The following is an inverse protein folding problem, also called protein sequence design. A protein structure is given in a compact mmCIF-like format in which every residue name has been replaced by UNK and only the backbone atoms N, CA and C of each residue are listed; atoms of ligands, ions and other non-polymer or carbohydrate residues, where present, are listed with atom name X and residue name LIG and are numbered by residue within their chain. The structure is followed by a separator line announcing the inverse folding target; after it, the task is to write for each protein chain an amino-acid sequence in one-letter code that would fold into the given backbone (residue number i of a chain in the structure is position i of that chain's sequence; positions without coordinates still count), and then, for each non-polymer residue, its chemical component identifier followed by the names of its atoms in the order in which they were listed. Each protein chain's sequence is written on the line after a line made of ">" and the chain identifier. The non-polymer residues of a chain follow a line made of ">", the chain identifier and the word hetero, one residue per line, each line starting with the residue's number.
data_IF_590545473409
#
_entry.id   IF_590545473409
#
_cell.length_a   1.000
_cell.length_b   1.000
_cell.length_c   1.000
_cell.angle_alpha   90.00
_cell.angle_beta   90.00
_cell.angle_gamma   90.00
#
_symmetry.space_group_name_H-M   'P 1'
#
loop_
_entity.id
_entity.type
_entity.pdbx_description
1 polymer ?
#
# COMPACT_ATOMS: atom_id res chain seq x y z
N UNK A 1 -5.10 3.13 17.40
CA UNK A 1 -3.41 3.04 17.70
C UNK A 1 -3.49 1.32 17.22
N UNK A 2 -4.52 0.96 16.56
CA UNK A 2 -4.85 -0.70 15.97
C UNK A 2 -4.09 -0.30 14.94
N UNK A 3 -4.66 0.36 14.18
CA UNK A 3 -3.99 0.30 12.55
C UNK A 3 -2.71 0.79 12.08
N UNK A 4 -2.08 1.52 12.80
CA UNK A 4 -1.03 2.51 12.94
C UNK A 4 0.22 1.22 13.38
N UNK A 5 -0.50 0.36 14.45
CA UNK A 5 0.32 -0.78 15.19
C UNK A 5 0.31 -2.22 14.17
N UNK A 6 -0.58 -2.49 12.67
CA UNK A 6 -0.82 -2.88 12.33
C UNK A 6 0.60 -2.92 10.79
N UNK A 7 0.43 -1.49 10.62
CA UNK A 7 1.39 -1.16 9.34
C UNK A 7 2.81 -1.21 9.72
N UNK A 8 2.72 -0.85 11.32
CA UNK A 8 4.59 -1.23 11.77
C UNK A 8 4.43 -2.35 12.06
N UNK A 9 4.07 -3.37 12.26
CA UNK A 9 4.52 -5.10 12.26
C UNK A 9 4.78 -5.39 11.07
N UNK A 10 3.41 -4.89 9.66
CA UNK A 10 4.34 -5.90 8.31
C UNK A 10 5.31 -5.87 8.40
N UNK A 11 6.01 -4.06 7.93
CA UNK A 11 7.61 -4.35 7.99
C UNK A 11 8.15 -4.60 8.75
N UNK A 12 8.21 -4.57 10.10
CA UNK A 12 9.29 -5.60 11.05
C UNK A 12 9.23 -6.98 11.01
N UNK A 13 7.73 -7.57 10.75
CA UNK A 13 7.65 -9.23 9.95
C UNK A 13 8.38 -9.12 9.05
N UNK A 14 8.46 -8.19 7.88
CA UNK A 14 8.96 -8.83 6.73
C UNK A 14 10.70 -8.51 6.78
N UNK A 15 10.98 -7.65 7.63
CA UNK A 15 12.78 -7.47 7.72
C UNK A 15 13.29 -8.96 8.64
N UNK A 16 12.58 -9.66 9.74
CA UNK A 16 12.74 -10.55 10.16
C UNK A 16 12.55 -11.87 8.85
N UNK A 17 11.69 -12.32 8.48
CA UNK A 17 12.06 -13.06 7.49
C UNK A 17 12.97 -13.10 6.39
N UNK A 18 13.49 -11.26 6.01
CA UNK A 18 14.58 -11.13 5.11
C UNK A 18 15.67 -11.67 5.67
N UNK A 19 15.82 -11.92 7.34
CA UNK A 19 16.75 -12.50 7.88
C UNK A 19 17.57 -10.53 7.79
N UNK A 20 16.91 -9.67 8.42
CA UNK A 20 17.40 -7.74 7.79
C UNK A 20 16.83 -7.58 9.25
N UNK A 21 16.77 -7.92 10.22
CA UNK A 21 15.69 -7.61 11.39
C UNK A 21 16.20 -5.81 11.99
N UNK A 22 17.86 -5.47 11.77
CA UNK A 22 18.06 -3.95 12.42
C UNK A 22 17.82 -3.14 10.70
N UNK A 23 16.88 -2.77 10.09
CA UNK A 23 15.86 -2.49 9.04
C UNK A 23 14.66 -2.17 9.45
N UNK A 24 13.93 -3.22 10.26
CA UNK A 24 12.81 -3.18 10.58
C UNK A 24 12.25 -1.82 11.13
N UNK A 25 12.91 -1.41 11.98
CA UNK A 25 12.25 -0.07 12.51
C UNK A 25 12.07 1.23 11.36
N UNK A 26 13.50 1.20 10.75
CA UNK A 26 13.48 1.56 9.49
C UNK A 26 12.47 1.78 8.74
N UNK A 27 11.67 0.43 8.13
CA UNK A 27 10.98 -0.26 6.86
C UNK A 27 9.73 0.42 7.35
N UNK A 28 9.19 0.61 9.13
CA UNK A 28 8.47 0.68 9.94
C UNK A 28 8.10 2.38 9.82
N UNK A 29 8.86 3.02 10.15
CA UNK A 29 8.95 4.87 9.61
C UNK A 29 8.64 4.98 8.16
N UNK A 30 9.10 4.23 7.38
CA UNK A 30 9.12 4.60 5.82
C UNK A 30 7.53 4.66 5.94
N UNK A 31 6.79 3.36 6.24
CA UNK A 31 5.22 2.87 6.21
C UNK A 31 4.65 4.45 6.67
N UNK A 32 4.98 3.96 8.18
CA UNK A 32 3.76 5.11 9.23
C UNK A 32 4.21 6.73 8.75
N UNK A 33 5.49 7.02 8.07
CA UNK A 33 5.36 8.53 7.81
C UNK A 33 5.73 8.84 6.06
N UNK A 34 4.91 8.12 5.75
CA UNK A 34 4.50 8.11 4.35
C UNK A 34 3.39 9.05 3.78
N UNK A 35 3.81 9.94 3.08
CA UNK A 35 2.76 11.25 2.19
C UNK A 35 1.39 9.99 1.42
N UNK A 36 2.06 8.96 0.73
CA UNK A 36 1.44 7.95 -0.08
C UNK A 36 0.14 7.48 1.00
N UNK A 37 0.48 6.63 1.94
CA UNK A 37 -0.63 6.55 2.74
C UNK A 37 -1.34 7.58 3.85
N UNK A 38 -1.06 8.60 3.25
CA UNK A 38 -1.98 9.80 3.94
C UNK A 38 -3.05 9.90 4.52
N UNK A 39 -4.10 8.82 3.26
CA UNK A 39 -5.45 8.93 3.68
C UNK A 39 -6.00 7.30 4.93
N UNK A 40 -4.59 6.98 4.53
CA UNK A 40 -5.19 5.84 5.75
C UNK A 40 -4.48 6.08 7.30
N UNK A 41 -3.41 6.67 7.57
CA UNK A 41 -2.99 7.27 8.14
C UNK A 41 -3.69 8.34 9.24
N UNK A 42 -4.72 8.96 8.27
CA UNK A 42 -4.50 10.60 8.59
C UNK A 42 -6.36 11.04 8.26
N UNK A 43 -6.82 10.39 7.42
CA UNK A 43 -8.00 11.10 6.79
C UNK A 43 -9.34 9.83 6.85
N UNK A 44 -9.37 9.47 8.42
CA UNK A 44 -10.68 8.75 9.17
C UNK A 44 -10.73 7.55 7.76
N UNK A 45 -10.59 6.95 6.84
CA UNK A 45 -10.60 5.71 6.58
C UNK A 45 -9.92 4.62 6.70
N UNK A 46 -9.92 4.30 8.77
CA UNK A 46 -9.74 3.39 9.16
C UNK A 46 -10.11 2.08 8.87
N UNK A 47 -11.02 2.18 8.40
CA UNK A 47 -12.38 0.74 8.31
C UNK A 47 -10.99 -0.15 7.00
N UNK A 48 -11.06 0.86 5.83
CA UNK A 48 -10.58 0.71 4.51
C UNK A 48 -8.83 0.05 4.70
N UNK A 49 -8.13 0.92 5.72
CA UNK A 49 -6.44 0.93 5.98
C UNK A 49 -6.61 -0.38 6.67
N UNK A 50 -7.60 -0.62 8.02
CA UNK A 50 -7.62 -1.69 8.42
C UNK A 50 -7.58 -3.33 7.63
N UNK A 51 -8.65 -2.97 6.76
CA UNK A 51 -8.95 -4.05 5.99
C UNK A 51 -8.00 -4.48 4.94
N UNK A 52 -7.15 -3.27 4.45
CA UNK A 52 -6.32 -3.36 3.63
C UNK A 52 -4.64 -4.27 4.56
N UNK A 53 -4.45 -3.38 6.00
CA UNK A 53 -3.50 -4.40 6.69
C UNK A 53 -3.71 -5.87 6.44
N UNK A 54 -5.08 -5.95 6.82
CA UNK A 54 -5.13 -7.51 6.87
C UNK A 54 -5.60 -8.77 5.52
N UNK A 55 -5.05 -7.88 4.26
CA UNK A 55 -5.10 -8.17 3.25
C UNK A 55 -3.48 -8.46 2.74
N UNK A 56 -2.89 -8.22 3.56
CA UNK A 56 -1.10 -8.18 3.45
C UNK A 56 -0.95 -9.18 3.09
N UNK A 57 -1.40 -10.33 4.26
CA UNK A 57 -0.83 -11.62 4.09
C UNK A 57 -1.20 -12.63 3.05
N UNK A 58 -2.12 -12.07 2.25
CA UNK A 58 -2.50 -12.91 0.59
C UNK A 58 -1.33 -12.34 -0.74
N UNK A 59 -1.13 -11.13 -0.12
CA UNK A 59 0.06 -10.05 -1.09
C UNK A 59 1.41 -11.06 -0.89
N UNK A 60 1.98 -11.25 0.77
CA UNK A 60 3.08 -11.84 1.12
C UNK A 60 3.35 -13.67 0.37
N UNK A 61 1.86 -14.19 0.23
CA UNK A 61 1.77 -15.37 0.09
C UNK A 61 1.90 -15.87 -1.33
N UNK A 62 1.58 -14.95 -2.20
CA UNK A 62 0.71 -14.60 -3.69
C UNK A 62 2.58 -14.59 -4.37
N UNK A 63 3.40 -12.91 -3.49
CA UNK A 63 4.24 -12.76 -3.96
C UNK A 63 5.68 -13.54 -3.86
N UNK A 64 5.33 -14.82 -3.06
CA UNK A 64 6.75 -15.67 -2.32
C UNK A 64 7.61 -14.77 -1.40
N UNK A 65 7.21 -13.77 -0.43
CA UNK A 65 7.69 -12.86 0.43
C UNK A 65 7.69 -13.85 1.59
N UNK A 66 6.63 -14.29 2.10
CA UNK A 66 6.81 -14.77 3.61
C UNK A 66 5.66 -16.33 2.90
N UNK A 67 6.00 -17.79 3.54
CA UNK A 67 5.78 -18.94 3.29
C UNK A 67 4.77 -18.83 4.36
N UNK A 68 3.52 -18.04 4.68
CA UNK A 68 2.52 -18.47 4.90
C UNK A 68 1.06 -19.49 4.99
N UNK A 69 0.50 -19.91 5.84
CA UNK A 69 -0.40 -21.17 5.82
C UNK A 69 -1.55 -20.08 5.40
N UNK A 70 -2.05 -21.23 4.13
CA UNK A 70 -3.70 -20.63 3.25
C UNK A 70 -4.33 -20.36 4.21
N UNK A 71 -4.60 -21.57 5.38
CA UNK A 71 -5.50 -20.96 6.53
C UNK A 71 -5.79 -19.72 7.33
N UNK A 72 -4.31 -19.31 7.15
CA UNK A 72 -4.43 -18.44 7.88
C UNK A 72 -4.18 -16.95 6.77
N UNK A 73 -3.92 -17.02 5.35
CA UNK A 73 -4.76 -16.46 4.53
C UNK A 73 -6.25 -16.17 4.23
N UNK A 74 -6.65 -17.15 4.74
CA UNK A 74 -8.18 -17.10 4.25
C UNK A 74 -8.64 -16.77 5.22
N UNK A 75 -8.05 -16.69 6.87
CA UNK A 75 -9.01 -16.04 8.14
C UNK A 75 -8.49 -14.63 7.81
N UNK A 76 -7.33 -13.79 7.29
CA UNK A 76 -7.12 -12.83 6.84
C UNK A 76 -8.00 -12.12 6.22
N UNK A 77 -8.21 -13.19 4.73
CA UNK A 77 -9.20 -12.20 3.68
C UNK A 77 -10.69 -12.24 4.20
N UNK A 78 -11.42 -13.13 5.44
CA UNK A 78 -12.50 -13.15 5.45
C UNK A 78 -12.32 -11.91 6.78
N UNK A 79 -11.62 -11.36 7.29
CA UNK A 79 -11.15 -10.55 8.35
C UNK A 79 -11.31 -9.00 7.44
N UNK A 80 -10.94 -9.02 6.21
CA UNK A 80 -10.51 -7.86 5.41
C UNK A 80 -12.49 -7.21 5.06
N UNK A 81 -12.96 -8.61 4.72
CA UNK A 81 -14.13 -8.58 4.06
C UNK A 81 -14.89 -8.15 5.14
N UNK A 82 -14.94 -8.38 6.39
CA UNK A 82 -15.75 -8.23 7.95
C UNK A 82 -15.41 -6.68 7.61
N UNK A 83 -14.10 -5.96 7.94
CA UNK A 83 -14.30 -4.45 7.85
C UNK A 83 -13.97 -3.54 7.21
N UNK A 84 -14.30 -4.03 5.82
CA UNK A 84 -14.39 -3.19 4.91
C UNK A 84 -15.00 -3.77 3.27
N UNK A 85 -16.09 -3.22 3.22
CA UNK A 85 -16.59 -3.53 1.68
C UNK A 85 -15.25 -3.43 0.31
N UNK A 86 -14.22 -3.06 0.68
CA UNK A 86 -13.20 -3.03 -0.34
C UNK A 86 -12.73 -3.92 -0.40
N UNK A 87 -13.06 -5.17 -0.09
CA UNK A 87 -12.54 -6.18 -0.29
C UNK A 87 -12.57 -6.93 -2.00
N UNK A 88 -13.01 -6.76 -2.63
CA UNK A 88 -12.93 -6.94 -3.87
C UNK A 88 -11.67 -6.50 -4.75
N UNK A 89 -11.78 -4.96 -5.23
CA UNK A 89 -10.68 -3.93 -5.21
C UNK A 89 -8.89 -4.49 -4.70
N UNK A 90 -9.13 -4.37 -3.01
CA UNK A 90 -7.77 -4.96 -2.57
C UNK A 90 -7.11 -6.41 -2.58
N UNK A 91 -7.97 -7.03 -2.74
CA UNK A 91 -7.92 -8.69 -3.08
C UNK A 91 -7.02 -9.01 -4.64
N UNK A 92 -8.02 -7.73 -5.85
CA UNK A 92 -7.16 -7.87 -7.20
C UNK A 92 -6.20 -7.53 -6.78
N UNK A 93 -5.53 -6.13 -6.29
CA UNK A 93 -4.37 -5.55 -6.53
C UNK A 93 -3.46 -6.40 -5.57
N UNK A 94 -3.63 -7.48 -4.09
CA UNK A 94 -2.79 -8.39 -3.56
C UNK A 94 -2.67 -9.50 -4.72
N UNK A 95 -3.20 -9.45 -5.60
CA UNK A 95 -2.98 -10.49 -6.79
C UNK A 95 -2.62 -10.91 -7.59
N UNK A 96 -1.91 -9.13 -8.04
CA UNK A 96 -1.11 -9.09 -8.73
C UNK A 96 0.12 -9.62 -9.41
N UNK A 97 0.70 -10.23 -8.06
CA UNK A 97 1.98 -10.79 -7.94
C UNK A 97 1.84 -11.62 -8.75
N UNK A 98 0.86 -12.71 -8.69
CA UNK A 98 0.47 -13.61 -9.41
C UNK A 98 0.46 -14.05 -10.55
N UNK A 99 0.35 -12.58 -11.02
CA UNK A 99 0.39 -12.22 -12.84
C UNK A 99 2.01 -12.41 -13.44
N UNK A 100 2.79 -11.79 -12.43
CA UNK A 100 4.33 -11.98 -12.36
C UNK A 100 4.99 -13.15 -12.02
N UNK A 101 4.90 -13.89 -11.13
CA UNK A 101 4.74 -15.39 -11.01
C UNK A 101 4.47 -16.68 -11.52
N UNK A 102 4.66 -17.37 -12.91
CA UNK A 102 4.00 -17.68 -13.71
C UNK A 102 4.22 -19.30 -12.67
N UNK A 103 5.54 -19.58 -12.06
CA UNK A 103 5.80 -20.87 -11.30
C UNK A 103 4.65 -20.80 -10.35
N UNK A 104 4.17 -20.35 -9.50
CA UNK A 104 3.44 -20.11 -8.59
C UNK A 104 1.77 -21.08 -8.61
N UNK A 105 1.53 -20.88 -9.94
CA UNK A 105 0.65 -21.98 -10.26
C UNK A 105 0.61 -23.47 -10.47
N UNK A 106 1.83 -23.62 -10.86
CA UNK A 106 2.45 -25.15 -11.32
C UNK A 106 2.74 -25.74 -9.94
N UNK A 107 3.52 -24.79 -8.77
CA UNK A 107 4.03 -25.74 -7.51
C UNK A 107 2.78 -25.52 -6.76
N UNK A 108 1.83 -24.96 -6.46
CA UNK A 108 0.18 -25.22 -5.63
C UNK A 108 -0.54 -26.49 -5.88
N UNK A 109 -0.43 -27.36 -5.19
CA UNK A 109 -1.52 -28.51 -5.01
C UNK A 109 -2.90 -27.40 -5.62
N UNK A 110 -3.48 -27.83 -6.58
CA UNK A 110 -4.61 -27.94 -7.45
C UNK A 110 -5.55 -27.56 -6.43
N UNK A 111 -5.90 -28.39 -5.56
CA UNK A 111 -7.36 -28.13 -4.55
C UNK A 111 -7.04 -27.11 -3.59
N UNK A 112 -5.82 -26.24 -3.24
CA UNK A 112 -5.35 -25.40 -2.51
C UNK A 112 -5.89 -24.13 -2.87
N UNK A 113 -5.47 -24.54 -4.57
CA UNK A 113 -5.76 -23.35 -5.40
C UNK A 113 -7.04 -22.70 -5.87
N UNK A 114 -7.57 -24.05 -5.99
CA UNK A 114 -9.05 -24.17 -5.94
C UNK A 114 -9.61 -23.60 -4.71
N UNK A 115 -9.38 -24.05 -3.75
CA UNK A 115 -10.35 -23.55 -2.40
C UNK A 115 -9.89 -22.05 -1.81
N UNK A 116 -8.82 -21.38 -2.11
CA UNK A 116 -8.43 -19.97 -2.01
C UNK A 116 -9.22 -19.34 -2.85
N UNK A 117 -9.46 -19.89 -4.36
CA UNK A 117 -9.96 -19.32 -5.23
C UNK A 117 -11.43 -19.03 -4.79
N UNK A 118 -12.35 -19.93 -4.57
CA UNK A 118 -13.82 -20.28 -4.29
C UNK A 118 -14.07 -19.31 -3.34
N UNK A 119 -12.63 -19.42 -1.74
CA UNK A 119 -13.05 -18.42 -0.81
C UNK A 119 -12.62 -16.97 -1.25
N UNK A 120 -11.95 -16.56 -2.11
CA UNK A 120 -12.06 -15.77 -2.43
C UNK A 120 -13.29 -14.66 -3.50
N UNK A 121 -13.67 -15.66 -4.16
CA UNK A 121 -14.64 -15.45 -5.29
C UNK A 121 -16.15 -15.51 -4.21
N UNK A 122 -16.34 -15.94 -3.26
CA UNK A 122 -17.48 -16.50 -2.25
C UNK A 122 -17.54 -15.10 -1.45
N UNK A 123 -16.32 -14.65 -0.98
CA UNK A 123 -16.35 -13.15 -0.30
C UNK A 123 -16.66 -11.89 -0.55
N UNK A 124 -15.93 -11.82 -1.81
CA UNK A 124 -16.13 -10.94 -3.25
C UNK A 124 -17.73 -10.88 -3.74
N UNK A 125 -18.21 -12.26 -3.89
CA UNK A 125 -19.81 -12.47 -4.09
C UNK A 125 -20.80 -12.04 -2.81
N UNK A 126 -20.34 -12.29 -1.90
CA UNK A 126 -21.25 -11.37 -0.74
C UNK A 126 -21.09 -9.95 -0.11
N UNK A 127 -19.61 -9.93 -0.74
CA UNK A 127 -19.78 -8.48 -0.64
C UNK A 127 -20.61 -7.79 -1.69
N UNK A 128 -20.19 -8.02 -2.90
CA UNK A 128 -21.08 -7.36 -4.18
C UNK A 128 -22.82 -7.47 -4.15
N UNK A 129 -22.94 -8.40 -3.18
CA UNK A 129 -24.55 -9.15 -3.33
C UNK A 129 -25.20 -7.98 -2.24
N UNK A 130 -24.49 -7.07 -1.27
CA UNK A 130 -24.96 -6.17 -0.30
C UNK A 130 -25.56 -4.91 -1.26
N UNK A 131 -26.75 -4.62 -1.09
CA UNK A 131 -26.98 -3.11 -2.47
C UNK A 131 -26.39 -2.10 -1.35
N UNK A 132 -26.15 -1.71 -0.60
CA UNK A 132 -25.34 -1.14 0.07
C UNK A 132 -24.09 -0.51 -0.77
N UNK A 133 -23.40 -1.87 -0.92
CA UNK A 133 -22.14 -1.91 -2.26
C UNK A 133 -22.31 -1.28 -3.33
N UNK A 134 -23.57 -1.91 -3.74
CA UNK A 134 -23.88 -1.58 -5.57
C UNK A 134 -24.61 -0.07 -5.33
N UNK A 135 -24.97 0.72 -4.38
CA UNK A 135 -25.25 1.92 -4.07
C UNK A 135 -24.39 2.69 -4.47
N UNK A 136 -23.33 2.46 -3.20
CA UNK A 136 -22.60 3.14 -2.81
C UNK A 136 -21.46 3.21 -4.39
N UNK A 137 -21.42 2.36 -5.16
CA UNK A 137 -20.50 2.15 -6.58
C UNK A 137 -21.09 2.93 -7.44
N UNK A 138 -22.51 2.81 -7.69
CA UNK A 138 -23.47 3.72 -8.37
C UNK A 138 -23.11 5.24 -8.15
N UNK A 139 -23.16 5.76 -6.38
CA UNK A 139 -22.99 7.15 -6.78
C UNK A 139 -21.59 7.10 -6.83
N UNK A 140 -20.13 6.33 -7.18
CA UNK A 140 -19.01 6.89 -7.38
C UNK A 140 -18.59 7.07 -9.02
N UNK A 141 -19.68 6.10 -9.18
CA UNK A 141 -19.45 6.07 -11.13
C UNK A 141 -20.55 7.10 -11.92
N UNK A 142 -21.51 7.50 -11.39
CA UNK A 142 -22.52 8.42 -12.31
C UNK A 142 -22.89 10.01 -11.09
N UNK A 143 -22.78 9.69 -9.78
CA UNK A 143 -22.84 10.97 -9.06
C UNK A 143 -21.90 12.27 -8.19
N UNK A 144 -20.74 10.97 -7.75
CA UNK A 144 -19.65 11.36 -7.09
C UNK A 144 -19.02 12.52 -8.21
N UNK A 145 -18.57 13.68 -7.99
CA UNK A 145 -17.52 14.75 -8.26
C UNK A 145 -15.99 14.67 -7.71
N UNK A 146 -16.07 14.89 -6.47
CA UNK A 146 -15.65 15.07 -5.68
C UNK A 146 -14.45 13.59 -5.45
N UNK A 147 -12.84 14.03 -5.25
CA UNK A 147 -12.33 13.08 -5.05
C UNK A 147 -11.10 14.10 -4.38
N UNK A 148 -10.15 13.12 -3.45
CA UNK A 148 -8.84 13.50 -2.87
C UNK A 148 -8.06 13.45 -3.77
N UNK A 149 -7.11 14.80 -4.17
CA UNK A 149 -5.80 14.85 -5.11
C UNK A 149 -4.72 14.68 -4.23
N UNK A 150 -4.71 14.45 -2.81
CA UNK A 150 -3.46 14.42 -2.17
C UNK A 150 -2.50 13.31 -2.85
N UNK A 151 -2.50 12.61 -3.38
CA UNK A 151 -1.59 11.89 -4.68
C UNK A 151 -0.81 12.81 -5.33
N UNK A 152 -1.04 13.65 -5.88
CA UNK A 152 -1.29 14.70 -6.95
C UNK A 152 0.08 15.97 -5.42
N UNK A 153 0.05 15.57 -4.61
CA UNK A 153 0.93 16.73 -3.78
C UNK A 153 2.68 16.69 -4.16
N UNK A 154 3.22 18.16 -3.68
CA UNK A 154 4.83 17.62 -3.92
C UNK A 154 5.56 16.39 -3.17
N UNK A 155 5.12 16.53 -1.74
CA UNK A 155 5.40 15.54 -0.76
C UNK A 155 5.53 14.21 -1.47
N UNK A 156 4.38 13.50 -1.89
CA UNK A 156 4.13 11.99 -2.93
C UNK A 156 4.89 12.08 -4.00
N UNK A 157 5.39 13.22 -5.00
CA UNK A 157 5.93 12.94 -5.88
C UNK A 157 7.52 12.70 -5.53
N UNK A 158 7.91 13.80 -4.33
CA UNK A 158 9.34 13.60 -3.64
C UNK A 158 9.74 12.16 -2.92
N UNK A 159 8.28 11.36 -2.47
CA UNK A 159 9.33 10.06 -1.78
C UNK A 159 9.24 8.87 -3.33
N UNK A 160 8.09 9.54 -4.73
CA UNK A 160 8.35 8.53 -5.51
C UNK A 160 9.98 8.81 -6.08
N UNK A 161 10.42 9.96 -6.37
CA UNK A 161 11.91 10.50 -6.62
C UNK A 161 13.16 9.64 -6.11
N UNK A 162 12.46 9.96 -4.57
CA UNK A 162 13.55 9.13 -3.83
C UNK A 162 13.54 7.49 -4.37
N UNK A 163 12.47 7.15 -4.36
CA UNK A 163 12.30 5.33 -4.53
C UNK A 163 13.09 5.62 -5.88
N UNK A 164 13.06 6.11 -7.33
CA UNK A 164 13.74 5.81 -7.85
C UNK A 164 15.31 6.24 -8.37
N UNK A 165 15.54 6.59 -6.80
CA UNK A 165 17.17 7.07 -6.82
C UNK A 165 17.20 5.87 -6.13
N UNK A 166 16.49 5.43 -5.02
CA UNK A 166 16.79 3.81 -4.75
C UNK A 166 16.87 2.82 -5.45
N UNK A 167 16.14 2.26 -6.89
CA UNK A 167 16.10 2.08 -7.52
C UNK A 167 17.44 1.46 -8.68
N UNK A 168 17.93 3.37 -8.89
CA UNK A 168 18.69 3.64 -9.39
C UNK A 168 20.17 2.95 -9.13
N UNK A 169 20.36 3.25 -7.88
CA UNK A 169 21.59 3.05 -6.62
C UNK A 169 21.53 1.74 -6.86
N UNK A 170 20.67 0.71 -6.63
CA UNK A 170 20.39 -0.75 -6.40
C UNK A 170 20.75 -1.08 -7.72
N UNK A 171 20.36 -0.82 -9.09
CA UNK A 171 20.80 -0.90 -9.77
C UNK A 171 22.39 -1.23 -10.08
N UNK A 172 22.94 0.34 -9.81
CA UNK A 172 24.22 0.17 -9.82
C UNK A 172 25.00 -0.53 -8.92
N UNK A 173 24.79 -0.81 -7.79
CA UNK A 173 25.50 -1.18 -6.83
C UNK A 173 25.37 -3.41 -6.94
N UNK A 174 24.16 -3.18 -7.45
CA UNK A 174 23.88 -4.89 -8.17
C UNK A 174 24.42 -5.26 -9.70
N UNK A 175 24.32 -4.34 -10.27
CA UNK A 175 25.20 -4.30 -11.44
C UNK A 175 24.14 -5.17 -12.28
N UNK A 176 22.66 -4.63 -12.15
CA UNK A 176 21.76 -5.72 -13.03
C UNK A 176 21.35 -5.13 -14.56
N UNK A 177 21.77 -6.16 -15.07
CA UNK A 177 21.11 -5.55 -16.49
C UNK A 177 19.41 -5.67 -16.66
N UNK A 178 19.10 -4.74 -17.79
CA UNK A 178 17.20 -4.89 -17.82
C UNK A 178 16.78 -6.64 -18.20
N UNK A 179 17.14 -7.23 -18.53
CA UNK A 179 17.00 -8.57 -19.04
C UNK A 179 17.29 -9.41 -17.48
N UNK A 180 17.93 -9.16 -16.58
CA UNK A 180 17.95 -9.56 -15.40
C UNK A 180 16.87 -9.08 -14.69
N UNK A 181 16.48 -7.57 -14.26
CA UNK A 181 15.37 -6.98 -14.06
C UNK A 181 14.11 -8.30 -14.43
N UNK A 182 13.71 -7.87 -15.77
CA UNK A 182 12.73 -8.90 -16.53
C UNK A 182 12.52 -9.96 -15.84
N UNK A 183 13.43 -10.97 -15.77
CA UNK A 183 13.50 -11.97 -15.36
C UNK A 183 13.11 -12.11 -13.73
N UNK A 184 13.51 -11.28 -13.08
CA UNK A 184 13.60 -11.53 -11.83
C UNK A 184 11.80 -11.04 -11.43
N UNK A 185 11.31 -11.53 -10.39
CA UNK A 185 9.94 -11.64 -10.08
C UNK A 185 9.38 -10.53 -9.68
N UNK A 186 10.50 -10.15 -8.60
CA UNK A 186 10.31 -8.76 -7.40
C UNK A 186 10.40 -7.86 -8.30
N UNK A 187 11.30 -7.54 -8.97
CA UNK A 187 11.52 -6.01 -9.67
C UNK A 187 10.17 -6.36 -10.75
N UNK A 188 9.62 -7.44 -11.49
CA UNK A 188 7.94 -6.92 -12.00
C UNK A 188 7.51 -6.81 -11.24
N UNK A 189 7.44 -7.17 -9.68
CA UNK A 189 6.24 -7.16 -9.00
C UNK A 189 6.23 -5.61 -8.79
N UNK A 190 7.85 -5.25 -8.29
CA UNK A 190 7.53 -3.83 -8.04
C UNK A 190 7.40 -2.54 -9.49
N UNK A 191 7.76 -3.01 -10.40
CA UNK A 191 7.31 -2.43 -11.92
C UNK A 191 6.38 -2.24 -11.83
N UNK A 192 4.97 -3.47 -11.98
CA UNK A 192 3.90 -3.62 -12.10
C UNK A 192 2.91 -2.62 -11.10
N UNK A 193 3.48 -2.45 -9.98
CA UNK A 193 2.64 -1.70 -8.96
C UNK A 193 3.12 0.33 -8.89
N UNK A 194 4.31 0.45 -9.68
CA UNK A 194 4.68 1.46 -10.24
C UNK A 194 3.90 2.01 -10.93
N UNK A 195 3.46 1.26 -12.31
CA UNK A 195 2.73 1.14 -12.96
C UNK A 195 1.10 1.74 -12.64
N UNK A 196 0.35 0.72 -11.84
CA UNK A 196 -0.72 0.77 -10.94
C UNK A 196 -0.64 2.49 -10.23
N UNK A 197 0.52 2.66 -9.49
CA UNK A 197 0.50 4.11 -8.98
C UNK A 197 0.29 5.22 -10.00
N UNK A 198 1.57 5.28 -10.59
CA UNK A 198 0.56 6.14 -11.81
C UNK A 198 0.16 6.28 -12.63
N UNK A 199 -0.64 5.10 -13.09
CA UNK A 199 -2.11 5.02 -13.61
C UNK A 199 -3.31 5.88 -12.57
N UNK A 200 -3.06 5.93 -11.66
CA UNK A 200 -3.93 6.24 -10.50
C UNK A 200 -3.87 7.82 -10.48
N UNK A 201 -2.26 7.99 -10.49
CA UNK A 201 -2.47 9.57 -9.97
C UNK A 201 -2.86 10.62 -11.55
N UNK A 202 -2.75 9.59 -12.93
CA UNK A 202 -3.16 10.28 -13.96
C UNK A 202 -4.69 10.22 -14.45
N UNK A 203 -5.15 9.35 -13.69
CA UNK A 203 -6.77 9.47 -13.16
C UNK A 203 -7.12 10.51 -12.54
N UNK A 204 -6.39 10.47 -11.80
CA UNK A 204 -6.37 11.69 -10.92
C UNK A 204 -6.22 13.33 -11.54
N UNK A 205 -5.42 13.46 -12.03
CA UNK A 205 -4.98 14.36 -12.83
C UNK A 205 -5.49 14.78 -13.61
N UNK A 206 -6.12 13.96 -14.39
CA UNK A 206 -7.28 13.86 -15.72
C UNK A 206 -8.77 13.88 -15.19
N UNK A 207 -9.04 13.63 -14.15
CA UNK A 207 -10.56 13.48 -13.70
C UNK A 207 -11.36 12.12 -14.01
N UNK A 208 -10.89 11.02 -15.28
CA UNK A 208 -11.11 10.46 -15.35
C UNK A 208 -11.12 9.03 -14.55
N UNK A 209 -12.52 8.60 -14.24
CA UNK A 209 -12.60 8.20 -12.79
C UNK A 209 -12.10 8.21 -11.52
N UNK A 210 -11.47 9.37 -11.61
CA UNK A 210 -11.30 10.00 -10.33
C UNK A 210 -11.37 9.43 -8.70
N UNK A 211 -13.05 9.67 -9.19
CA UNK A 211 -14.00 8.85 -7.35
C UNK A 211 -13.38 7.92 -6.99
N UNK A 212 -12.74 6.70 -8.01
CA UNK A 212 -12.70 5.68 -8.09
C UNK A 212 -11.46 5.17 -7.73
N UNK A 213 -10.52 5.68 -8.69
CA UNK A 213 -9.09 5.11 -8.42
C UNK A 213 -8.38 5.68 -7.57
N UNK A 214 -8.80 7.09 -7.27
CA UNK A 214 -8.23 7.63 -5.68
C UNK A 214 -8.02 6.93 -4.59
N UNK A 215 -9.24 5.94 -4.32
CA UNK A 215 -9.60 5.11 -3.58
C UNK A 215 -8.62 3.88 -3.62
N UNK A 216 -7.84 3.46 -4.46
CA UNK A 216 -6.94 2.50 -4.87
C UNK A 216 -5.53 3.47 -4.07
N UNK A 217 -5.28 4.37 -4.32
CA UNK A 217 -4.00 5.10 -3.83
C UNK A 217 -3.25 4.53 -3.06
N UNK A 218 -3.80 4.40 -1.45
CA UNK A 218 -2.90 3.87 -0.33
C UNK A 218 -3.05 2.77 -0.53
N UNK A 219 -3.83 1.57 -0.45
CA UNK A 219 -3.95 0.05 -1.00
C UNK A 219 -2.27 -0.15 -1.85
N UNK A 220 -2.46 0.33 -3.31
CA UNK A 220 -1.14 0.32 -4.19
C UNK A 220 0.06 0.47 -3.95
N UNK A 221 -0.09 2.08 -2.80
CA UNK A 221 1.04 2.62 -2.39
C UNK A 221 1.57 1.73 -1.57
N UNK A 222 0.69 0.97 0.00
CA UNK A 222 1.42 0.29 0.81
C UNK A 222 2.37 -0.81 0.18
N UNK A 223 1.41 -1.50 -1.14
CA UNK A 223 2.17 -3.11 -1.67
C UNK A 223 3.27 -2.41 -2.77
N UNK A 224 3.10 -0.92 -3.21
CA UNK A 224 4.43 -1.02 -3.84
C UNK A 224 5.38 -0.77 -2.84
N UNK A 225 5.44 -0.31 -1.97
CA UNK A 225 6.82 0.38 -0.61
C UNK A 225 7.64 -1.16 -0.14
N UNK A 226 6.15 -1.77 0.33
CA UNK A 226 6.33 -3.21 0.81
C UNK A 226 7.49 -3.89 -0.62
N UNK A 227 6.65 -4.01 -1.68
CA UNK A 227 7.76 -4.19 -2.92
C UNK A 227 9.17 -4.04 -3.00
N UNK A 228 9.00 -2.41 -3.08
CA UNK A 228 10.47 -1.86 -2.97
C UNK A 228 11.68 -2.68 -1.80
N UNK A 229 11.03 -2.28 -0.71
CA UNK A 229 12.00 -2.82 0.28
C UNK A 229 12.17 -4.40 0.12
N UNK A 230 11.80 -5.41 0.17
CA UNK A 230 11.91 -6.89 -0.73
C UNK A 230 12.89 -6.51 -1.48
N UNK A 231 12.29 -6.30 -2.70
CA UNK A 231 13.63 -6.03 -3.83
C UNK A 231 14.93 -5.70 -3.53
N UNK A 232 14.87 -4.72 -2.64
CA UNK A 232 15.80 -3.73 -2.69
C UNK A 232 17.23 -4.76 -1.08
N UNK A 233 16.22 -5.43 -0.45
CA UNK A 233 16.77 -6.24 -0.19
C UNK A 233 17.35 -7.36 -0.15
N UNK A 234 16.66 -8.06 -1.25
CA UNK A 234 16.58 -9.23 -1.78
C UNK A 234 18.44 -9.39 -2.72
N UNK A 235 18.05 -8.04 -2.96
CA UNK A 235 19.87 -7.18 -3.70
C UNK A 235 21.04 -6.77 -3.16
N UNK A 236 20.48 -7.36 -1.29
CA UNK A 236 21.57 -6.82 -0.64
C UNK A 236 21.72 -5.89 -0.07
N UNK A 237 20.52 -4.90 -0.74
CA UNK A 237 20.83 -3.22 -1.19
C UNK A 237 20.09 -2.20 0.45
N UNK A 238 19.81 -3.15 1.00
CA UNK A 238 18.55 -2.66 1.96
C UNK A 238 19.37 -1.22 1.94
N UNK A 239 20.23 -0.39 2.04
CA UNK A 239 20.44 0.68 2.64
C UNK A 239 20.51 1.92 1.40
N UNK A 240 20.36 0.98 -0.15
CA UNK A 240 19.95 2.63 -0.79
C UNK A 240 17.79 3.12 -0.48
N UNK A 241 17.33 2.41 0.25
CA UNK A 241 16.44 2.93 0.83
C UNK A 241 16.35 4.01 1.78
N UNK A 242 17.44 4.19 2.30
CA UNK A 242 18.05 6.17 3.08
C UNK A 242 17.37 7.13 2.52
N UNK A 243 17.38 7.74 1.15
CA UNK A 243 17.05 8.48 0.41
C UNK A 243 15.63 8.88 0.51
N UNK A 244 14.68 7.69 0.79
CA UNK A 244 13.73 7.44 0.45
C UNK A 244 13.17 7.51 2.24
N UNK A 245 13.68 7.63 3.23
CA UNK A 245 13.40 7.73 4.91
C UNK A 245 13.49 9.27 5.08
N UNK A 246 14.69 9.61 4.06
CA UNK A 246 14.63 11.17 4.28
C UNK A 246 14.13 11.99 3.55
N UNK A 247 13.52 11.65 2.50
CA UNK A 247 12.20 12.49 2.57
C UNK A 247 11.03 12.62 3.00
N UNK A 248 10.45 11.21 3.60
CA UNK A 248 9.48 11.17 4.42
C UNK A 248 9.72 11.44 5.34
N UNK A 249 10.83 11.67 6.23
CA UNK A 249 11.46 12.04 7.25
C UNK A 249 10.69 13.65 7.21
N UNK A 250 11.82 14.37 6.47
CA UNK A 250 11.26 15.81 6.21
C UNK A 250 9.93 16.04 5.49
N UNK A 251 9.40 15.18 4.89
CA UNK A 251 8.03 15.75 5.02
C UNK A 251 7.35 15.30 6.29
N UNK A 252 7.58 14.72 7.32
CA UNK A 252 6.77 15.09 8.43
C UNK A 252 7.34 15.83 9.33
N UNK A 253 8.74 16.15 9.31
CA UNK A 253 8.66 17.62 9.63
C UNK A 253 8.57 18.26 8.97
N UNK A 254 8.21 19.09 8.23
CA UNK A 254 8.00 20.30 7.52
C UNK A 254 6.26 19.85 7.13
N UNK A 255 5.67 18.98 7.19
CA UNK A 255 4.29 19.16 7.45
C UNK A 255 3.74 19.28 8.65
N UNK A 256 4.53 18.46 9.12
CA UNK A 256 3.52 18.32 10.99
C UNK A 256 4.06 18.42 12.01
N UNK A 257 5.86 19.14 12.31
CA UNK A 257 6.40 19.55 13.74
C UNK A 257 6.40 21.10 13.11
N UNK A 258 6.94 21.89 12.39
CA UNK A 258 7.04 22.97 11.75
C UNK A 258 5.91 23.99 11.20
N UNK A 259 5.32 23.24 10.14
CA UNK A 259 3.89 24.45 9.71
C UNK A 259 2.92 23.81 10.31
N UNK A 260 2.07 24.31 11.19
CA UNK A 260 0.97 24.17 11.62
C UNK A 260 -0.20 25.00 11.21
N UNK A 261 0.29 25.69 9.68
CA UNK A 261 -0.98 26.74 9.12
C UNK A 261 -2.02 26.32 8.38
N UNK A 262 -1.82 25.39 7.42
CA UNK A 262 -2.67 24.81 6.35
C UNK A 262 -3.84 23.79 7.02
N UNK A 263 -4.24 23.78 8.65
CA UNK A 263 -5.10 22.52 9.37
C UNK A 263 -6.25 23.33 8.93
N UNK A 264 -6.60 24.59 8.65
CA UNK A 264 -7.69 25.07 8.09
C UNK A 264 -8.68 24.69 6.35
N UNK A 265 -8.02 24.66 5.37
CA UNK A 265 -7.89 24.94 4.26
C UNK A 265 -7.74 23.76 3.36
N UNK A 266 -6.81 22.54 4.13
CA UNK A 266 -6.95 21.23 3.60
C UNK A 266 -7.52 19.85 4.08
N UNK A 267 -8.21 19.58 4.12
CA UNK A 267 -8.79 18.48 3.96
C UNK A 267 -7.28 17.01 5.03
N UNK A 268 -7.40 17.43 5.81
CA UNK A 268 -6.39 17.05 7.07
C UNK A 268 -6.93 16.71 8.16
N UNK A 269 -7.55 15.63 8.14
CA UNK A 269 -8.28 14.76 9.21
C UNK A 269 -7.26 14.63 10.45
N UNK A 270 -6.34 14.51 10.44
CA UNK A 270 -5.53 14.49 11.25
C UNK A 270 -4.06 15.69 11.53
N UNK A 271 -4.50 16.87 11.48
CA UNK A 271 -4.37 17.74 12.18
C UNK A 271 -4.46 17.07 13.89
N UNK A 272 -3.13 16.59 14.69
CA UNK A 272 -3.05 16.32 15.80
C UNK A 272 -3.86 17.58 16.40
N UNK A 273 -4.63 17.62 17.78
CA UNK A 273 -4.91 18.88 18.39
C UNK A 273 -3.72 19.00 19.42
N UNK A 274 -2.83 19.48 18.26
CA UNK A 274 -1.92 20.37 19.30
C UNK A 274 -1.83 21.79 18.78
N UNK A 275 -3.37 22.23 19.29
CA UNK A 275 -3.76 23.08 19.72
C UNK A 275 -3.76 22.80 21.47
N UNK A 276 -2.10 22.94 22.24
CA UNK A 276 -3.16 23.12 23.86
C UNK A 276 -4.13 23.09 23.75
N UNK A 277 -4.71 22.60 25.03
CA UNK A 277 -6.40 22.68 25.25
C UNK A 277 -6.55 24.59 25.53
N UNK A 278 -6.16 24.89 26.04
CA UNK A 278 -6.08 26.58 25.86
C UNK A 278 -5.72 27.60 24.59
N UNK A 279 -5.45 26.57 23.17
CA UNK A 279 -5.25 27.93 21.98
C UNK A 279 -6.43 27.55 21.83
N UNK A 280 -7.59 26.13 21.68
CA UNK A 280 -9.00 26.04 21.03
C UNK A 280 -9.92 27.61 21.82
N UNK A 281 -9.90 28.35 21.06
CA UNK A 281 -10.97 29.40 21.25
C UNK A 281 -11.98 29.55 20.58
N UNK A 282 -13.05 29.09 20.86
CA UNK A 282 -14.37 28.80 20.45
C UNK A 282 -15.03 29.93 19.43
#
# INVERSE_FOLDING_TARGET
>A
MVVAGGFALVPLLLARVLQRPQWGGLWALLVLWSPLLRNFLQNGVTRQALATVLITPLLMRVAGWCPIGWGWVAAAVAGSGLAHNSLPITTILALVPALTRPGLLQNTRRRTIVLASCLVLLSVGIALSQPAVLEKLNNYLFKAQYFNTYGLRKAVFGVELAALITVLLTLWRARLSLRAMARDHDARTLFAYSVLLGSVQLSMATGVMGPILSRCLDPIGLFWLLSLMVWTTRQGCAWTLIPALLVVGESLIGDRILVLEDCIKGDQFLCIPDRWPWQVRW
#
